data_IF_701907461149
#
_entry.id   IF_701907461149
#
_cell.length_a   1.000
_cell.length_b   1.000
_cell.length_c   1.000
_cell.angle_alpha   90.00
_cell.angle_beta   90.00
_cell.angle_gamma   90.00
#
_symmetry.space_group_name_H-M   'P 1'
#
loop_
_entity.id
_entity.type
_entity.pdbx_description
1 polymer ?
#
# COMPACT_ATOMS: atom_id res chain seq x y z
N UNK A 1 17.00 -116.08 -25.25
CA UNK A 1 17.32 -115.35 -26.63
C UNK A 1 16.04 -114.68 -26.59
N UNK A 2 15.52 -113.14 -26.50
CA UNK A 2 14.50 -112.76 -26.52
C UNK A 2 14.35 -112.14 -28.12
N UNK A 3 13.15 -113.22 -29.23
CA UNK A 3 12.93 -112.85 -29.84
C UNK A 3 12.41 -111.54 -30.51
N UNK A 4 13.63 -110.26 -30.71
CA UNK A 4 12.35 -108.85 -31.45
C UNK A 4 11.41 -109.29 -31.95
N UNK A 5 10.60 -109.46 -32.26
CA UNK A 5 9.43 -109.87 -33.55
C UNK A 5 9.50 -108.32 -34.08
N UNK A 6 9.70 -108.43 -35.35
CA UNK A 6 9.65 -106.78 -35.91
C UNK A 6 8.39 -106.99 -36.11
N UNK A 7 8.00 -105.50 -35.72
CA UNK A 7 6.61 -104.52 -35.91
C UNK A 7 5.86 -104.81 -37.00
N UNK A 8 4.79 -105.13 -37.45
CA UNK A 8 4.55 -104.99 -38.72
C UNK A 8 3.97 -103.90 -39.49
N UNK A 9 4.44 -103.74 -40.62
CA UNK A 9 3.93 -102.43 -41.61
C UNK A 9 2.79 -101.49 -41.11
N UNK A 10 1.91 -102.36 -40.61
CA UNK A 10 0.29 -101.41 -40.11
C UNK A 10 0.59 -100.87 -38.54
N UNK A 11 1.39 -101.72 -37.71
CA UNK A 11 1.34 -101.19 -36.75
C UNK A 11 2.33 -100.12 -36.32
N UNK A 12 3.81 -100.34 -37.61
CA UNK A 12 4.36 -98.86 -37.58
C UNK A 12 3.43 -97.53 -37.63
N UNK A 13 2.66 -98.37 -39.42
CA UNK A 13 2.02 -96.75 -39.83
C UNK A 13 0.90 -96.58 -38.12
N UNK A 14 0.30 -97.09 -37.57
CA UNK A 14 -0.03 -96.45 -36.29
C UNK A 14 0.44 -95.72 -35.89
N UNK A 15 1.82 -96.76 -35.43
CA UNK A 15 2.64 -95.82 -34.63
C UNK A 15 3.04 -94.64 -34.85
N UNK A 16 3.26 -94.38 -36.38
CA UNK A 16 3.71 -92.95 -36.87
C UNK A 16 2.44 -92.01 -37.14
N UNK A 17 1.02 -92.75 -36.97
CA UNK A 17 0.14 -91.55 -37.35
C UNK A 17 -0.16 -90.81 -35.57
N UNK A 18 -0.16 -91.63 -34.17
CA UNK A 18 -0.46 -91.04 -33.23
C UNK A 18 1.10 -90.34 -32.67
N UNK A 19 2.21 -90.61 -33.10
CA UNK A 19 2.95 -89.89 -33.08
C UNK A 19 3.12 -88.38 -33.53
N UNK A 20 2.73 -88.66 -35.19
CA UNK A 20 2.36 -87.17 -35.79
C UNK A 20 1.15 -86.40 -35.14
N UNK A 21 0.08 -87.15 -34.52
CA UNK A 21 -1.10 -86.35 -33.99
C UNK A 21 -0.72 -85.79 -32.85
N UNK A 22 0.45 -86.34 -31.83
CA UNK A 22 0.80 -85.84 -30.64
C UNK A 22 1.64 -84.26 -30.80
N UNK A 23 2.58 -84.90 -31.63
CA UNK A 23 3.46 -83.82 -32.15
C UNK A 23 2.73 -82.74 -32.87
N UNK A 24 1.48 -82.49 -33.44
CA UNK A 24 0.72 -81.72 -33.83
C UNK A 24 -0.46 -81.05 -32.62
N UNK A 25 -0.79 -81.95 -31.80
CA UNK A 25 -1.61 -81.46 -30.66
C UNK A 25 0.03 -80.45 -29.83
N UNK A 26 0.90 -81.22 -29.25
CA UNK A 26 1.62 -80.44 -28.43
C UNK A 26 2.25 -79.07 -29.68
N UNK A 27 2.04 -78.85 -30.89
CA UNK A 27 2.67 -77.74 -31.49
C UNK A 27 1.23 -76.92 -31.31
N UNK A 28 0.28 -77.36 -31.22
CA UNK A 28 -0.93 -76.45 -31.18
C UNK A 28 -1.13 -75.94 -29.79
N UNK A 29 -1.02 -76.67 -28.75
CA UNK A 29 -1.16 -75.99 -27.34
C UNK A 29 -0.16 -75.03 -27.04
N UNK A 30 1.34 -75.26 -27.33
CA UNK A 30 2.52 -74.48 -27.23
C UNK A 30 2.03 -73.26 -28.24
N UNK A 31 1.39 -73.09 -29.65
CA UNK A 31 0.81 -72.09 -30.19
C UNK A 31 -0.11 -71.09 -29.20
N UNK A 32 -1.03 -71.69 -28.89
CA UNK A 32 -1.57 -71.36 -27.96
C UNK A 32 -1.12 -70.29 -26.32
N UNK A 33 -0.47 -71.43 -26.25
CA UNK A 33 0.38 -70.85 -24.67
C UNK A 33 1.02 -69.59 -25.37
N UNK A 34 1.87 -69.47 -26.52
CA UNK A 34 2.70 -68.44 -26.59
C UNK A 34 1.12 -67.12 -26.99
N UNK A 35 0.14 -67.17 -27.72
CA UNK A 35 -0.58 -66.30 -27.49
C UNK A 35 -1.17 -65.65 -26.57
N UNK A 36 -1.74 -66.60 -25.53
CA UNK A 36 -1.56 -66.44 -24.15
C UNK A 36 -1.01 -65.40 -23.42
N UNK A 37 0.80 -65.86 -23.44
CA UNK A 37 1.55 -65.23 -22.81
C UNK A 37 1.47 -63.61 -23.88
N UNK A 38 1.52 -63.92 -24.56
CA UNK A 38 1.67 -62.00 -25.58
C UNK A 38 0.70 -61.39 -25.56
N UNK A 39 -0.84 -62.27 -25.38
CA UNK A 39 -2.13 -61.29 -25.09
C UNK A 39 -2.14 -60.83 -23.37
N UNK A 40 -1.52 -61.58 -22.46
CA UNK A 40 -1.31 -61.07 -21.13
C UNK A 40 0.02 -60.20 -20.89
N UNK A 41 1.04 -60.38 -21.52
CA UNK A 41 2.27 -59.18 -21.61
C UNK A 41 1.80 -57.67 -22.53
N UNK A 42 0.89 -58.35 -23.39
CA UNK A 42 0.41 -56.57 -24.17
C UNK A 42 -0.65 -56.27 -22.77
N UNK A 43 -1.49 -56.88 -22.57
CA UNK A 43 -2.33 -56.05 -21.24
C UNK A 43 -1.88 -55.51 -20.71
N UNK A 44 -0.78 -55.93 -20.08
CA UNK A 44 0.27 -55.72 -18.56
C UNK A 44 1.16 -54.33 -19.10
N UNK A 45 1.66 -54.57 -20.30
CA UNK A 45 2.00 -52.89 -20.90
C UNK A 45 0.95 -51.96 -21.55
N UNK A 46 0.42 -52.39 -22.28
CA UNK A 46 -0.94 -51.37 -22.31
C UNK A 46 -1.49 -51.19 -21.31
N UNK A 47 -1.61 -51.25 -20.08
CA UNK A 47 -2.06 -50.72 -18.74
C UNK A 47 -1.20 -49.92 -17.70
N UNK A 48 -0.05 -50.32 -18.09
CA UNK A 48 1.32 -49.55 -17.21
C UNK A 48 1.61 -48.48 -18.60
N UNK A 49 1.27 -48.43 -19.51
CA UNK A 49 1.66 -46.82 -20.23
C UNK A 49 0.49 -46.39 -20.41
N UNK A 50 -1.06 -46.82 -19.87
CA UNK A 50 -2.14 -45.81 -20.17
C UNK A 50 -2.30 -45.13 -19.00
N UNK A 51 -1.48 -45.77 -17.83
CA UNK A 51 -1.40 -45.33 -16.23
C UNK A 51 -0.07 -44.33 -16.10
N UNK A 52 1.27 -44.48 -16.98
CA UNK A 52 1.74 -43.49 -17.33
C UNK A 52 1.56 -42.28 -17.88
N UNK A 53 0.45 -42.34 -19.17
CA UNK A 53 0.61 -41.34 -19.77
C UNK A 53 -0.73 -40.54 -19.09
N UNK A 54 -1.96 -40.96 -18.33
CA UNK A 54 -2.65 -40.84 -17.64
C UNK A 54 -2.30 -39.89 -16.35
N UNK A 55 -0.76 -40.10 -16.00
CA UNK A 55 -0.02 -39.68 -14.92
C UNK A 55 0.67 -38.02 -15.13
N UNK A 56 1.08 -38.83 -16.36
CA UNK A 56 2.06 -37.29 -17.10
C UNK A 56 0.57 -36.30 -17.64
N UNK A 57 -0.62 -36.47 -18.09
CA UNK A 57 -1.35 -35.63 -18.23
C UNK A 57 -2.07 -34.71 -16.86
N UNK A 58 -2.29 -35.88 -15.92
CA UNK A 58 -2.91 -35.08 -14.96
C UNK A 58 -1.70 -33.76 -13.98
N UNK A 59 -0.56 -34.57 -13.61
CA UNK A 59 0.76 -33.89 -13.56
C UNK A 59 0.57 -32.26 -14.66
N UNK A 60 0.39 -32.77 -15.50
CA UNK A 60 0.53 -31.19 -16.50
C UNK A 60 -0.63 -30.35 -16.23
N UNK A 61 -2.03 -30.58 -16.16
CA UNK A 61 -3.36 -30.21 -16.13
C UNK A 61 -3.06 -29.73 -14.53
N UNK A 62 -2.76 -30.42 -13.52
CA UNK A 62 -2.37 -29.44 -11.81
C UNK A 62 -0.85 -28.37 -12.03
N UNK A 63 -0.06 -28.23 -12.79
CA UNK A 63 0.85 -27.31 -13.01
C UNK A 63 -0.01 -26.31 -13.48
N UNK A 64 -0.91 -26.39 -15.15
CA UNK A 64 -1.74 -25.46 -15.36
C UNK A 64 -2.39 -25.12 -14.52
N UNK A 65 -3.78 -25.63 -13.89
CA UNK A 65 -4.86 -25.17 -12.85
C UNK A 65 -3.71 -23.93 -11.69
N UNK A 66 -2.78 -25.26 -10.98
CA UNK A 66 -2.13 -24.06 -10.08
C UNK A 66 -1.58 -22.54 -10.72
N UNK A 67 -0.79 -22.89 -11.56
CA UNK A 67 -0.43 -21.60 -12.43
C UNK A 67 -1.25 -20.10 -12.71
N UNK A 68 -3.01 -20.88 -13.63
CA UNK A 68 -4.00 -20.00 -13.85
C UNK A 68 -4.07 -19.65 -12.41
N UNK A 69 -4.59 -20.54 -11.60
CA UNK A 69 -4.97 -19.79 -10.40
C UNK A 69 -4.12 -18.71 -9.71
N UNK A 70 -2.98 -18.86 -9.59
CA UNK A 70 -1.76 -18.08 -9.04
C UNK A 70 -1.91 -17.02 -9.93
N UNK A 71 -2.20 -16.60 -10.97
CA UNK A 71 -2.12 -15.64 -12.02
C UNK A 71 -3.50 -15.06 -11.87
N UNK A 72 -5.01 -15.42 -11.53
CA UNK A 72 -5.86 -15.02 -11.37
C UNK A 72 -5.98 -14.00 -10.16
N UNK A 73 -4.90 -14.68 -8.60
CA UNK A 73 -5.04 -14.15 -7.44
C UNK A 73 -3.97 -13.06 -7.12
N UNK A 74 -3.20 -13.03 -8.07
CA UNK A 74 -1.84 -11.66 -8.61
C UNK A 74 -3.08 -10.94 -9.61
N UNK A 75 -3.51 -10.98 -10.07
CA UNK A 75 -5.09 -9.78 -10.83
C UNK A 75 -5.34 -9.35 -9.89
N UNK A 76 -6.08 -10.11 -9.17
CA UNK A 76 -7.37 -10.13 -8.10
C UNK A 76 -6.49 -8.76 -6.88
N UNK A 77 -5.07 -9.10 -6.68
CA UNK A 77 -4.57 -8.26 -5.76
C UNK A 77 -4.24 -7.47 -6.21
N UNK A 78 -3.76 -7.31 -7.58
CA UNK A 78 -3.29 -6.03 -8.36
C UNK A 78 -4.88 -4.88 -8.89
N UNK A 79 -5.76 -5.26 -9.06
CA UNK A 79 -6.46 -5.07 -9.04
C UNK A 79 -7.04 -4.10 -7.90
N UNK A 80 -7.54 -4.49 -6.89
CA UNK A 80 -7.61 -4.33 -5.27
C UNK A 80 -6.24 -2.79 -5.15
N UNK A 81 -5.49 -3.66 -4.93
CA UNK A 81 -4.55 -2.35 -4.65
C UNK A 81 -4.25 -1.14 -5.78
N UNK A 82 -4.85 -1.43 -6.79
CA UNK A 82 -5.06 -0.52 -7.76
C UNK A 82 -5.98 0.47 -7.29
N UNK A 83 -7.32 -0.20 -7.02
CA UNK A 83 -8.82 0.68 -6.79
C UNK A 83 -8.59 1.38 -5.22
N UNK A 84 -8.07 0.60 -4.55
CA UNK A 84 -7.15 1.03 -2.93
C UNK A 84 -6.42 2.83 -3.32
N UNK A 85 -5.50 2.70 -4.28
CA UNK A 85 -4.36 3.59 -4.45
C UNK A 85 -5.47 4.76 -5.47
N UNK A 86 -6.13 4.79 -5.88
CA UNK A 86 -7.01 5.84 -6.71
C UNK A 86 -8.02 6.28 -5.53
N UNK A 87 -8.26 5.53 -4.93
CA UNK A 87 -9.07 5.93 -3.65
C UNK A 87 -8.39 7.25 -2.59
N UNK A 88 -7.42 6.27 -2.37
CA UNK A 88 -6.43 7.28 -1.49
C UNK A 88 -6.24 8.49 -2.31
N UNK A 89 -5.72 8.81 -3.49
CA UNK A 89 -5.25 9.64 -4.26
C UNK A 89 -6.57 10.88 -4.39
N UNK A 90 -7.41 10.22 -4.95
CA UNK A 90 -8.33 11.48 -4.87
C UNK A 90 -8.95 11.88 -3.55
N UNK A 91 -8.88 11.10 -2.04
CA UNK A 91 -8.88 11.58 -0.85
C UNK A 91 -7.80 12.96 -0.52
N UNK A 92 -6.94 12.92 -1.22
CA UNK A 92 -5.41 13.30 -1.02
C UNK A 92 -5.79 14.67 -1.55
N UNK A 93 -6.40 14.59 -2.91
CA UNK A 93 -6.64 15.78 -3.87
C UNK A 93 -7.77 16.88 -2.98
N UNK A 94 -8.92 16.16 -2.68
CA UNK A 94 -9.92 17.00 -2.04
C UNK A 94 -9.38 17.45 -0.23
N UNK A 95 -7.91 16.95 0.36
CA UNK A 95 -7.82 17.09 1.54
C UNK A 95 -6.92 18.53 0.80
N UNK A 96 -6.03 18.29 -0.31
CA UNK A 96 -5.26 19.65 -0.70
C UNK A 96 -6.09 20.76 -1.50
N UNK A 97 -7.41 20.63 -1.77
CA UNK A 97 -7.97 21.68 -2.53
C UNK A 97 -8.58 21.91 -0.95
N UNK A 98 -8.98 21.58 0.15
CA UNK A 98 -10.01 22.12 0.94
C UNK A 98 -8.77 23.38 1.54
N UNK A 99 -7.96 22.87 2.34
CA UNK A 99 -6.71 23.38 2.41
C UNK A 99 -6.16 24.47 1.43
N UNK A 100 -5.99 24.68 0.23
CA UNK A 100 -5.94 25.36 -0.53
C UNK A 100 -6.83 27.04 -0.58
N UNK A 101 -8.29 26.34 -0.66
CA UNK A 101 -9.07 27.11 -0.55
C UNK A 101 -9.49 28.03 0.62
N UNK A 102 -8.69 27.50 2.20
CA UNK A 102 -8.67 27.64 3.29
C UNK A 102 -7.55 29.23 3.81
N UNK A 103 -5.90 28.89 2.58
CA UNK A 103 -5.46 29.88 2.52
C UNK A 103 -5.81 30.80 1.34
N UNK A 104 -6.26 30.87 0.72
CA UNK A 104 -7.26 31.47 -0.57
C UNK A 104 -7.86 32.78 0.70
N UNK A 105 -8.67 32.19 1.67
CA UNK A 105 -9.57 33.02 2.68
C UNK A 105 -8.89 33.57 3.82
N UNK A 106 -7.91 33.44 4.15
CA UNK A 106 -7.06 33.67 4.83
C UNK A 106 -6.35 34.89 4.26
N UNK A 107 -5.72 34.76 2.96
CA UNK A 107 -5.18 36.03 2.28
C UNK A 107 -5.83 37.09 2.60
N UNK A 108 -7.48 36.68 2.09
CA UNK A 108 -8.20 38.07 2.22
C UNK A 108 -8.91 38.72 3.38
N UNK A 109 -8.60 37.74 4.83
CA UNK A 109 -9.13 38.51 6.33
C UNK A 109 -9.00 39.86 6.07
N UNK A 110 -7.38 40.21 6.07
CA UNK A 110 -6.35 41.43 6.14
C UNK A 110 -7.59 42.67 5.56
N UNK A 111 -7.78 42.22 4.54
CA UNK A 111 -8.47 43.48 3.42
C UNK A 111 -10.02 43.31 3.46
N UNK A 112 -10.77 42.55 4.51
CA UNK A 112 -12.32 42.66 4.72
C UNK A 112 -12.32 43.21 6.23
N UNK A 113 -11.35 43.08 7.53
CA UNK A 113 -12.13 43.37 8.76
C UNK A 113 -10.68 43.63 9.28
N UNK A 114 -10.54 45.06 9.69
CA UNK A 114 -9.13 45.45 9.91
C UNK A 114 -9.19 45.61 11.28
N UNK A 115 -10.29 45.58 12.40
CA UNK A 115 -10.53 45.53 13.59
C UNK A 115 -10.22 44.13 14.21
N UNK A 116 -10.70 42.96 13.83
CA UNK A 116 -10.83 42.28 13.68
C UNK A 116 -9.34 41.45 13.38
N UNK A 117 -9.03 41.86 12.30
CA UNK A 117 -7.10 41.46 11.91
C UNK A 117 -6.30 42.00 12.94
N UNK A 118 -6.33 43.68 13.41
CA UNK A 118 -5.74 44.30 14.70
C UNK A 118 -5.83 43.21 16.03
N UNK A 119 -6.73 42.75 16.05
CA UNK A 119 -6.96 41.63 17.55
C UNK A 119 -6.29 40.45 17.37
N UNK A 120 -6.55 39.79 16.35
CA UNK A 120 -5.73 38.67 15.76
C UNK A 120 -4.07 38.86 15.97
N UNK A 121 -3.52 40.28 15.20
CA UNK A 121 -2.49 40.37 15.60
C UNK A 121 -1.62 40.55 16.95
N UNK A 122 -2.56 41.41 18.02
CA UNK A 122 -2.46 41.78 19.04
C UNK A 122 -2.57 40.27 19.47
N UNK A 123 -3.12 39.34 19.80
CA UNK A 123 -2.96 38.39 20.17
C UNK A 123 -1.35 37.35 19.90
N UNK A 124 -1.09 37.44 18.48
CA UNK A 124 -0.01 36.65 17.81
C UNK A 124 1.36 37.60 18.46
N UNK A 125 1.27 38.56 18.45
CA UNK A 125 2.23 39.45 19.08
C UNK A 125 2.49 38.73 20.74
N UNK A 126 1.41 38.57 21.36
CA UNK A 126 1.19 38.48 22.61
C UNK A 126 1.67 36.84 23.14
N UNK A 127 1.36 36.04 21.88
CA UNK A 127 1.93 34.65 22.40
C UNK A 127 3.09 34.78 22.21
N UNK A 128 4.16 35.37 21.15
CA UNK A 128 5.26 35.14 20.85
C UNK A 128 6.54 35.89 22.03
N UNK A 129 5.61 37.08 22.84
CA UNK A 129 6.06 37.77 24.19
C UNK A 129 6.22 36.73 25.46
N UNK A 130 4.87 36.09 25.20
CA UNK A 130 5.02 34.77 26.66
C UNK A 130 5.99 34.06 26.12
N UNK A 131 6.26 33.62 24.77
CA UNK A 131 6.83 32.25 24.27
C UNK A 131 8.57 33.09 24.92
N UNK A 132 8.83 33.82 24.32
CA UNK A 132 10.21 34.42 24.65
C UNK A 132 10.61 34.75 25.76
N UNK A 133 9.63 35.39 26.55
CA UNK A 133 9.97 36.11 28.07
C UNK A 133 11.59 37.22 27.75
N UNK A 134 12.04 37.72 26.78
CA UNK A 134 12.73 38.78 26.32
C UNK A 134 12.48 39.71 26.84
N UNK A 135 13.24 40.82 27.80
CA UNK A 135 13.00 42.47 27.85
C UNK A 135 13.05 43.30 26.11
N UNK A 136 13.58 42.33 25.04
CA UNK A 136 13.78 43.31 23.75
C UNK A 136 13.23 42.20 22.78
N UNK A 137 12.86 42.64 21.91
CA UNK A 137 11.67 41.61 20.47
C UNK A 137 12.09 42.66 19.57
N UNK A 138 12.49 41.77 18.36
CA UNK A 138 11.92 42.91 16.82
C UNK A 138 10.74 41.98 16.15
N UNK A 139 9.87 42.41 15.48
CA UNK A 139 8.76 42.34 14.86
C UNK A 139 8.98 42.07 13.74
N UNK A 140 9.06 41.53 12.95
CA UNK A 140 8.71 41.63 11.56
C UNK A 140 7.12 41.18 10.68
N UNK A 141 7.15 42.40 10.26
CA UNK A 141 5.78 42.19 9.44
C UNK A 141 5.50 42.98 7.94
N UNK A 142 4.65 42.70 7.27
CA UNK A 142 4.20 42.96 5.60
C UNK A 142 4.36 44.40 5.94
N UNK A 143 4.46 45.03 4.97
CA UNK A 143 4.94 46.83 5.01
C UNK A 143 3.49 47.11 4.58
N UNK A 144 2.61 46.53 4.39
CA UNK A 144 1.24 47.09 4.65
C UNK A 144 0.40 47.17 5.89
N UNK A 145 0.75 46.40 6.85
CA UNK A 145 0.42 46.20 7.86
C UNK A 145 1.03 46.68 9.30
N UNK A 146 2.40 47.53 8.97
CA UNK A 146 3.47 48.37 9.96
C UNK A 146 2.57 48.71 10.88
N UNK A 147 1.48 50.00 10.32
CA UNK A 147 0.91 50.59 11.03
C UNK A 147 -0.35 49.53 12.34
N UNK A 148 -0.64 49.13 11.91
CA UNK A 148 -2.05 48.30 12.36
C UNK A 148 -0.99 47.36 13.39
N UNK A 149 0.58 46.64 13.11
CA UNK A 149 1.08 46.14 14.00
C UNK A 149 1.65 46.52 14.77
N UNK A 150 1.90 48.47 15.00
CA UNK A 150 2.51 49.15 15.77
C UNK A 150 1.58 49.12 16.76
N UNK A 151 -0.05 49.27 16.44
CA UNK A 151 -0.64 49.58 17.50
C UNK A 151 -0.78 48.08 18.34
N UNK A 152 -0.99 46.80 17.57
CA UNK A 152 -0.73 45.78 18.45
C UNK A 152 0.27 45.55 19.36
N UNK A 153 1.34 45.96 18.98
CA UNK A 153 2.67 45.86 19.92
C UNK A 153 2.23 46.98 21.08
N UNK A 154 1.75 48.09 21.01
CA UNK A 154 1.47 49.09 22.29
C UNK A 154 0.60 48.12 23.57
N UNK A 155 -0.48 47.70 22.57
CA UNK A 155 -1.85 46.62 23.62
C UNK A 155 -1.04 45.68 23.83
N UNK A 156 -0.33 45.13 23.46
CA UNK A 156 0.05 43.44 23.63
C UNK A 156 0.81 43.95 24.54
N UNK A 157 2.08 44.76 24.78
CA UNK A 157 2.57 45.50 26.11
C UNK A 157 2.40 45.82 26.80
N UNK A 158 1.28 46.62 27.03
CA UNK A 158 0.72 46.90 28.39
C UNK A 158 0.04 45.92 28.77
N UNK A 159 -0.77 44.98 27.97
CA UNK A 159 -1.44 43.57 28.63
C UNK A 159 -0.27 42.50 28.99
N UNK A 160 0.83 42.06 28.56
CA UNK A 160 1.96 41.31 29.37
C UNK A 160 2.33 42.59 30.53
N UNK A 161 2.68 43.50 30.56
CA UNK A 161 3.09 44.13 32.01
C UNK A 161 2.03 44.07 33.20
N UNK A 162 0.91 44.34 32.72
CA UNK A 162 -0.22 43.79 33.98
C UNK A 162 -0.33 42.22 34.16
N UNK A 163 -0.05 41.40 32.92
CA UNK A 163 0.21 39.84 33.45
C UNK A 163 0.87 39.33 34.01
N UNK A 164 2.37 39.51 33.49
CA UNK A 164 3.73 39.23 34.01
C UNK A 164 4.16 40.43 35.17
N UNK A 165 4.28 41.19 35.08
CA UNK A 165 4.96 42.31 35.65
C UNK A 165 6.79 42.91 35.19
N UNK A 166 6.78 42.70 34.12
CA UNK A 166 8.06 42.93 33.79
C UNK A 166 7.57 43.68 31.86
N UNK A 167 8.63 45.19 32.19
CA UNK A 167 8.74 45.38 30.61
C UNK A 167 9.54 44.99 29.53
N UNK A 168 8.76 44.84 28.75
CA UNK A 168 9.21 44.68 27.27
C UNK A 168 9.26 45.32 26.08
N UNK A 169 10.12 45.87 25.78
CA UNK A 169 10.55 46.75 24.51
C UNK A 169 10.48 45.94 23.50
N UNK A 170 9.05 46.50 22.38
CA UNK A 170 9.51 45.65 20.82
C UNK A 170 9.01 46.51 20.01
N UNK A 171 9.84 46.39 19.10
CA UNK A 171 10.20 47.07 17.94
C UNK A 171 9.85 46.57 16.61
N UNK A 172 9.25 47.37 15.71
CA UNK A 172 9.12 46.68 14.47
C UNK A 172 10.69 47.12 13.47
N UNK A 173 11.20 45.71 13.02
CA UNK A 173 12.30 45.56 12.01
C UNK A 173 11.39 46.09 10.40
N UNK A 174 11.84 47.40 10.12
CA UNK A 174 11.95 47.70 8.79
C UNK A 174 12.78 47.29 7.61
N UNK A 175 13.95 46.67 8.11
CA UNK A 175 14.99 45.97 7.13
C UNK A 175 14.45 45.54 6.11
N UNK A 176 13.77 44.47 7.02
CA UNK A 176 13.99 42.77 6.85
C UNK A 176 12.28 42.65 6.78
N UNK A 177 11.19 43.49 5.87
CA UNK A 177 9.75 42.77 6.23
C UNK A 177 9.50 41.49 5.65
N UNK A 178 8.28 41.08 5.81
CA UNK A 178 7.78 39.61 5.72
C UNK A 178 7.41 40.70 4.01
N UNK A 179 7.55 39.07 2.84
CA UNK A 179 7.51 39.14 1.30
C UNK A 179 5.53 39.64 1.42
N UNK A 180 5.33 40.09 0.31
CA UNK A 180 4.22 41.23 -0.41
C UNK A 180 3.26 40.10 -0.44
N UNK A 181 4.10 38.69 -0.95
CA UNK A 181 2.75 37.56 -0.94
C UNK A 181 2.06 37.08 -0.02
N UNK A 182 2.51 37.22 1.21
CA UNK A 182 2.16 36.40 2.42
C UNK A 182 0.79 36.64 2.62
N UNK A 183 -0.10 35.89 3.54
CA UNK A 183 -1.32 36.45 4.11
C UNK A 183 -1.20 37.50 5.02
N UNK A 184 -0.31 37.24 6.16
CA UNK A 184 -0.07 38.12 6.84
C UNK A 184 0.35 37.53 8.48
N UNK A 185 0.29 38.23 9.33
CA UNK A 185 0.72 37.68 10.42
C UNK A 185 2.09 38.60 11.03
N UNK A 186 3.35 37.75 11.64
CA UNK A 186 3.90 38.21 12.55
C UNK A 186 5.24 37.52 12.67
N UNK A 187 6.39 37.51 12.48
CA UNK A 187 8.09 37.13 13.09
C UNK A 187 8.06 37.49 14.19
N UNK A 188 8.46 36.92 15.35
CA UNK A 188 9.12 37.49 16.39
C UNK A 188 10.55 37.08 16.51
N UNK A 189 11.34 37.82 16.81
CA UNK A 189 12.98 37.69 17.08
C UNK A 189 13.43 37.74 18.36
N UNK A 190 13.65 37.30 18.86
CA UNK A 190 14.56 37.36 20.36
C UNK A 190 15.80 36.78 19.82
N UNK A 191 16.15 37.12 21.38
CA UNK A 191 17.65 36.51 21.70
C UNK A 191 18.98 36.89 20.60
N UNK A 192 18.49 38.68 20.51
CA UNK A 192 19.62 38.80 19.50
C UNK A 192 19.99 38.41 18.00
N UNK A 193 18.91 38.23 17.68
CA UNK A 193 18.71 37.36 16.57
C UNK A 193 18.52 35.64 16.34
N UNK A 194 18.92 34.97 17.35
CA UNK A 194 18.36 34.14 17.82
C UNK A 194 17.76 32.89 17.21
N UNK A 195 16.93 33.80 18.39
CA UNK A 195 15.38 33.14 18.30
C UNK A 195 14.56 33.76 17.26
N UNK A 196 13.90 32.82 16.76
CA UNK A 196 12.54 33.27 15.75
C UNK A 196 11.56 32.20 15.75
N UNK A 197 10.21 32.77 16.67
CA UNK A 197 8.88 32.21 15.96
C UNK A 197 7.96 32.84 15.20
N UNK A 198 7.92 32.14 14.17
CA UNK A 198 7.14 32.64 12.82
C UNK A 198 5.07 32.39 13.77
N UNK A 199 5.12 33.55 13.94
CA UNK A 199 3.38 33.22 13.28
C UNK A 199 3.16 34.16 13.07
N UNK A 200 3.13 33.88 11.50
CA UNK A 200 2.74 34.01 10.44
C UNK A 200 1.70 33.24 10.23
N UNK A 201 0.22 33.57 9.57
CA UNK A 201 -1.24 33.03 8.93
C UNK A 201 -0.79 31.44 8.00
N UNK A 202 0.28 31.25 7.52
CA UNK A 202 0.58 30.12 6.70
C UNK A 202 1.24 29.13 7.59
N UNK A 203 2.46 29.65 8.34
CA UNK A 203 2.86 28.62 9.20
C UNK A 203 1.99 28.42 10.28
N UNK A 204 0.79 28.84 10.49
CA UNK A 204 -0.09 28.76 11.95
C UNK A 204 -1.12 27.81 11.58
N UNK A 205 -1.57 28.26 10.00
CA UNK A 205 -2.47 27.03 8.85
C UNK A 205 -1.38 25.96 8.75
N UNK A 206 -0.40 25.97 8.50
CA UNK A 206 0.61 24.53 8.22
C UNK A 206 0.61 23.99 9.54
N UNK A 207 0.70 23.85 10.95
CA UNK A 207 0.44 23.78 11.87
C UNK A 207 -0.84 23.25 12.40
N UNK A 208 -2.19 23.68 11.77
CA UNK A 208 -3.59 23.25 11.85
C UNK A 208 -3.57 22.20 11.28
N UNK A 209 -2.59 21.83 9.88
CA UNK A 209 -3.36 21.09 9.07
C UNK A 209 -2.44 19.50 9.67
N UNK A 210 -1.13 20.08 9.91
CA UNK A 210 -0.91 18.68 10.90
C UNK A 210 -1.83 17.94 11.97
N UNK A 211 -2.13 19.16 13.20
CA UNK A 211 -2.91 18.39 14.07
C UNK A 211 -3.71 18.48 13.77
N UNK A 212 -4.72 19.04 12.66
CA UNK A 212 -6.52 18.71 12.58
C UNK A 212 -7.07 17.44 11.46
N UNK A 213 -5.88 17.41 10.69
CA UNK A 213 -5.79 16.44 9.61
C UNK A 213 -6.24 15.02 10.04
N UNK A 214 -5.89 14.04 10.89
CA UNK A 214 -6.77 13.05 11.86
C UNK A 214 -8.42 13.62 12.05
N UNK A 215 -8.86 14.63 12.66
CA UNK A 215 -10.15 14.93 12.61
C UNK A 215 -10.85 15.49 11.40
N UNK A 216 -10.52 16.55 10.52
CA UNK A 216 -10.48 16.25 9.37
C UNK A 216 -11.15 15.46 8.52
N UNK A 217 -9.95 14.15 8.57
CA UNK A 217 -10.11 12.97 7.46
C UNK A 217 -11.24 12.00 8.00
N UNK A 218 -11.57 12.01 9.63
CA UNK A 218 -12.73 11.33 10.65
C UNK A 218 -14.09 12.48 9.72
N UNK A 219 -14.29 13.24 9.78
CA UNK A 219 -15.31 13.83 9.44
C UNK A 219 -15.94 14.12 8.04
N UNK A 220 -14.80 13.84 7.07
CA UNK A 220 -15.04 13.49 5.69
C UNK A 220 -15.17 12.49 5.16
N UNK A 221 -14.25 11.81 6.04
CA UNK A 221 -14.55 10.14 5.26
C UNK A 221 -14.79 8.93 6.23
N UNK A 222 -14.88 9.79 7.67
CA UNK A 222 -15.87 8.89 8.05
C UNK A 222 -14.82 7.80 9.32
N UNK A 223 -15.09 7.14 10.48
CA UNK A 223 -14.11 6.24 11.36
C UNK A 223 -13.62 5.21 10.03
N UNK A 224 -12.56 5.05 10.70
CA UNK A 224 -12.09 4.14 9.90
C UNK A 224 -11.89 2.28 10.36
N UNK A 225 -12.84 1.93 10.24
CA UNK A 225 -12.84 0.75 10.60
C UNK A 225 -12.41 -0.72 10.89
N UNK A 226 -10.92 -0.33 10.28
CA UNK A 226 -10.03 -1.17 9.84
C UNK A 226 -8.90 -0.86 11.38
N UNK A 227 -9.11 0.26 11.97
CA UNK A 227 -8.50 0.53 13.25
C UNK A 227 -8.63 0.17 14.29
N UNK A 228 -7.80 -0.57 15.13
CA UNK A 228 -8.33 -0.80 16.56
C UNK A 228 -8.11 -0.03 18.00
N UNK A 229 -7.54 1.21 17.58
CA UNK A 229 -7.19 2.25 18.62
C UNK A 229 -7.34 3.42 18.61
N UNK A 230 -8.54 4.19 18.66
CA UNK A 230 -8.69 5.07 18.80
C UNK A 230 -8.45 6.57 19.62
N UNK A 231 -7.26 6.22 19.79
CA UNK A 231 -6.12 7.51 20.52
C UNK A 231 -6.42 9.10 20.57
#
# INVERSE_FOLDING_TARGET
>A
MSQSHALSDDQVAGELRKMTAFIRQEALEKAREIQLKADEEFAIEKSKLVRQETAAIDTQYEKKFKQASMSQQITRSTLANRTRLRVLSSRQELLDDLFQQARDQISGIAAKDAEKYGTVLKGLVLEGLYALNEDKVSIRARKQDTDAVKKAIEEAEKEFKETVGKEVSAEVDEEEPLPEGSAGGVVIIGGQGKIEINNTFEERLRLLEIDALPAVRETLFGKNTNRRFYD
#
